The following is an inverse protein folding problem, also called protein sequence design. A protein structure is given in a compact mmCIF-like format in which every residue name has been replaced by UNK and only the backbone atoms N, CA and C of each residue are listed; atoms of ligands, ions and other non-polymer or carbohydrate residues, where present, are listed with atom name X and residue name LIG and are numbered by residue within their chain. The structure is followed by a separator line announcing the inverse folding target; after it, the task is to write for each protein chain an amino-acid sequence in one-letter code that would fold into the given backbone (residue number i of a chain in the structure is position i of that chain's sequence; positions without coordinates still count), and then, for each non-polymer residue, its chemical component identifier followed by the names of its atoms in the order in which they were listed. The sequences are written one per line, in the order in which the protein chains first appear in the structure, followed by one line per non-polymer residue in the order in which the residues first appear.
data_IF_261330186666
#
_entry.id   IF_261330186666
#
_cell.length_a   1.000
_cell.length_b   1.000
_cell.length_c   1.000
_cell.angle_alpha   90.00
_cell.angle_beta   90.00
_cell.angle_gamma   90.00
#
_symmetry.space_group_name_H-M   'P 1'
#
loop_
_entity.id
_entity.type
_entity.pdbx_description
1 polymer ?
#
# COMPACT_ATOMS: atom_id res chain seq x y z
N UNK A 1 -7.99 -7.38 -12.85
CA UNK A 1 -6.87 -6.87 -12.73
C UNK A 1 -6.52 -6.68 -10.82
N UNK A 2 -7.43 -6.21 -9.99
CA UNK A 2 -7.10 -6.15 -8.74
C UNK A 2 -7.06 -7.01 -7.70
N UNK A 3 -8.21 -8.51 -8.09
CA UNK A 3 -8.35 -9.53 -7.44
C UNK A 3 -6.78 -10.23 -6.78
N UNK A 4 -5.74 -10.21 -7.73
CA UNK A 4 -4.54 -10.77 -7.31
C UNK A 4 -3.62 -9.59 -6.57
N UNK A 5 -3.89 -8.14 -6.97
CA UNK A 5 -3.57 -7.39 -5.64
C UNK A 5 -3.81 -7.19 -4.57
N UNK A 6 -5.26 -7.89 -4.16
CA UNK A 6 -5.97 -7.90 -3.08
C UNK A 6 -5.41 -9.09 -2.22
N UNK A 7 -5.04 -10.36 -3.10
CA UNK A 7 -4.31 -11.43 -2.40
C UNK A 7 -2.98 -11.38 -1.89
N UNK A 8 -2.40 -10.41 -2.76
CA UNK A 8 -0.89 -10.13 -2.85
C UNK A 8 -0.63 -9.03 -1.32
N UNK A 9 -1.55 -8.18 -1.23
CA UNK A 9 -1.76 -6.99 -0.30
C UNK A 9 -2.33 -8.12 1.32
N UNK A 10 -3.14 -8.57 1.22
CA UNK A 10 -3.31 -9.53 2.69
C UNK A 10 -2.16 -10.41 3.05
N UNK A 11 -1.79 -11.20 1.98
CA UNK A 11 -0.10 -11.61 2.51
C UNK A 11 0.63 -10.73 3.05
N UNK A 12 0.80 -9.63 2.48
CA UNK A 12 1.70 -8.42 3.04
C UNK A 12 1.26 -8.35 4.06
N UNK A 13 0.27 -8.05 4.99
CA UNK A 13 -0.42 -7.67 6.11
C UNK A 13 -0.11 -8.47 6.94
N UNK A 14 -0.40 -9.73 6.24
CA UNK A 14 -0.15 -11.07 7.25
C UNK A 14 1.44 -11.11 7.81
N UNK A 15 2.20 -11.06 6.77
CA UNK A 15 3.20 -11.12 7.14
C UNK A 15 4.30 -9.97 7.97
N UNK A 16 3.28 -9.07 8.24
CA UNK A 16 3.62 -7.76 8.81
C UNK A 16 3.13 -8.36 10.24
N UNK A 17 2.50 -8.43 10.44
CA UNK A 17 1.19 -9.25 11.98
C UNK A 17 2.18 -10.52 12.68
N UNK A 18 2.81 -11.21 11.48
CA UNK A 18 3.63 -12.12 12.19
C UNK A 18 4.88 -11.59 12.26
N UNK A 19 5.73 -10.95 11.79
CA UNK A 19 6.87 -9.98 12.20
C UNK A 19 6.59 -8.85 13.16
N UNK A 20 5.13 -8.17 13.77
CA UNK A 20 5.28 -7.84 15.03
C UNK A 20 5.13 -8.88 16.40
N UNK A 21 4.99 -9.83 16.06
CA UNK A 21 4.24 -10.48 17.22
C UNK A 21 5.86 -11.24 16.97
N UNK A 22 6.68 -11.87 16.33
CA UNK A 22 8.28 -12.26 16.31
C UNK A 22 8.72 -11.65 16.97
N UNK A 23 8.90 -9.70 17.14
CA UNK A 23 9.44 -8.93 17.76
C UNK A 23 8.99 -8.81 18.94
N UNK A 24 8.44 -9.62 19.24
CA UNK A 24 7.12 -9.23 21.29
C UNK A 24 6.25 -8.34 20.99
N UNK A 25 5.27 -8.21 19.90
CA UNK A 25 4.35 -7.18 19.56
C UNK A 25 3.07 -7.39 20.28
N UNK A 26 1.97 -6.71 20.02
CA UNK A 26 0.77 -7.14 19.80
C UNK A 26 0.46 -7.00 18.35
N UNK A 27 0.06 -7.43 17.38
CA UNK A 27 -0.56 -6.71 16.29
C UNK A 27 -1.92 -6.92 16.37
N UNK A 28 -2.40 -5.45 15.87
CA UNK A 28 -3.73 -5.03 16.20
C UNK A 28 -4.58 -4.96 14.61
N UNK A 29 -5.25 -5.52 14.56
CA UNK A 29 -5.63 -5.55 12.75
C UNK A 29 -7.51 -5.01 12.97
N UNK A 30 -8.08 -4.92 13.93
CA UNK A 30 -9.56 -4.95 14.18
C UNK A 30 -9.76 -3.21 13.43
N UNK A 31 -11.20 -3.34 12.57
CA UNK A 31 -11.57 -1.87 12.16
C UNK A 31 -11.59 -0.72 12.63
N UNK A 32 -11.74 -0.61 14.00
CA UNK A 32 -12.02 0.22 15.47
C UNK A 32 -10.04 0.85 15.40
N UNK A 33 -9.38 -0.27 15.50
CA UNK A 33 -8.09 0.31 15.54
C UNK A 33 -7.91 1.30 14.71
N UNK A 34 -7.92 0.29 13.55
CA UNK A 34 -7.48 0.76 12.15
C UNK A 34 -8.60 2.41 12.09
N UNK A 35 -9.59 2.72 12.08
CA UNK A 35 -10.08 4.10 12.08
C UNK A 35 -9.39 4.69 12.94
N UNK A 36 -9.55 4.67 14.35
CA UNK A 36 -8.80 5.69 15.26
C UNK A 36 -6.94 5.88 15.03
N UNK A 37 -6.14 4.98 14.30
CA UNK A 37 -4.80 5.66 14.48
C UNK A 37 -4.47 5.84 12.74
N UNK A 38 -5.16 5.40 11.72
CA UNK A 38 -4.97 5.82 10.67
C UNK A 38 -4.91 7.18 10.58
N UNK A 39 -3.77 7.48 9.64
CA UNK A 39 -3.46 9.57 9.05
C UNK A 39 -3.95 9.94 7.65
N UNK A 40 -5.06 8.59 6.98
CA UNK A 40 -5.90 8.91 5.76
C UNK A 40 -7.09 8.92 6.23
N UNK A 41 -7.78 9.30 5.33
CA UNK A 41 -9.01 9.77 5.18
C UNK A 41 -9.55 8.39 4.62
N UNK A 42 -11.14 7.84 4.23
CA UNK A 42 -11.72 6.91 3.67
C UNK A 42 -11.67 7.06 2.10
N UNK A 43 -11.69 6.03 1.55
CA UNK A 43 -11.83 5.65 -0.06
C UNK A 43 -13.12 6.71 -0.39
N UNK A 44 -13.40 7.81 -1.12
CA UNK A 44 -13.99 8.82 -1.13
C UNK A 44 -15.55 8.27 -2.25
N UNK A 45 -15.31 7.40 -3.03
CA UNK A 45 -15.71 7.13 -4.22
C UNK A 45 -16.87 5.90 -3.28
N UNK A 46 -17.77 6.27 -4.10
CA UNK A 46 -18.73 4.81 -4.29
C UNK A 46 -18.89 4.22 -5.80
N UNK A 47 -20.31 4.04 -5.93
CA UNK A 47 -20.19 3.88 -7.86
C UNK A 47 -19.54 4.66 -8.33
N UNK A 48 -18.60 4.16 -9.32
CA UNK A 48 -18.00 5.01 -9.93
C UNK A 48 -17.60 4.20 -11.26
N UNK A 49 -17.48 5.25 -12.41
CA UNK A 49 -16.36 4.88 -13.53
C UNK A 49 -15.23 4.24 -12.60
N UNK A 50 -15.13 2.99 -13.71
CA UNK A 50 -13.42 2.54 -13.72
C UNK A 50 -12.50 3.20 -14.14
N UNK A 51 -12.57 4.54 -14.76
CA UNK A 51 -11.08 5.39 -15.02
C UNK A 51 -11.15 6.33 -13.25
N UNK A 52 -12.31 6.77 -12.98
CA UNK A 52 -12.29 7.81 -11.87
C UNK A 52 -11.74 6.82 -10.82
N UNK A 53 -12.28 5.61 -10.64
CA UNK A 53 -11.82 4.71 -9.42
C UNK A 53 -9.92 4.09 -9.37
N UNK A 54 -9.59 3.86 -11.50
CA UNK A 54 -8.00 4.31 -10.81
C UNK A 54 -7.42 5.58 -10.77
N UNK A 55 -7.96 6.83 -10.87
CA UNK A 55 -7.31 8.11 -10.79
C UNK A 55 -7.54 8.03 -9.05
N UNK A 56 -8.53 7.75 -8.58
CA UNK A 56 -8.44 7.58 -6.78
C UNK A 56 -7.12 6.29 -6.17
N UNK A 57 -7.72 5.93 -6.95
CA UNK A 57 -6.40 4.51 -6.64
C UNK A 57 -5.03 5.03 -6.81
N UNK A 58 -4.67 5.33 -7.71
CA UNK A 58 -3.00 5.81 -7.92
C UNK A 58 -2.66 6.71 -6.83
N UNK A 59 -3.57 8.02 -6.29
CA UNK A 59 -3.50 8.80 -5.05
C UNK A 59 -3.60 7.80 -3.43
N UNK A 60 -4.29 6.77 -3.65
CA UNK A 60 -3.61 5.54 -2.69
C UNK A 60 -2.40 5.22 -2.39
N UNK A 61 -2.15 4.41 -3.79
CA UNK A 61 -0.66 4.07 -3.79
C UNK A 61 0.35 5.04 -3.60
N UNK A 62 0.12 6.12 -3.88
CA UNK A 62 0.90 7.03 -3.75
C UNK A 62 1.53 7.84 -2.18
N UNK A 63 0.26 7.08 -1.51
CA UNK A 63 0.05 7.54 0.43
C UNK A 63 1.02 5.95 0.64
N UNK A 64 0.66 5.04 0.13
CA UNK A 64 0.76 3.51 0.54
C UNK A 64 2.56 3.84 0.45
N UNK A 65 2.84 3.77 -0.54
CA UNK A 65 4.52 3.47 -1.00
C UNK A 65 5.02 4.30 -0.27
N UNK A 66 4.92 6.39 0.12
CA UNK A 66 5.17 6.97 0.90
C UNK A 66 5.51 6.73 2.04
N UNK A 67 4.34 6.00 2.70
CA UNK A 67 4.48 4.76 3.76
C UNK A 67 5.37 3.89 4.22
N UNK A 68 5.45 3.36 3.30
CA UNK A 68 6.72 1.89 3.26
C UNK A 68 7.79 2.71 3.19
N UNK A 69 8.38 3.70 2.33
CA UNK A 69 9.41 4.17 2.50
C UNK A 69 10.16 4.99 3.53
N UNK A 70 9.06 5.84 4.41
CA UNK A 70 9.28 6.43 5.47
C UNK A 70 9.76 4.96 6.10
N UNK A 71 8.82 4.47 7.00
CA UNK A 71 9.12 3.09 7.42
C UNK A 71 9.78 2.35 7.07
N UNK A 72 10.91 1.99 6.12
CA UNK A 72 11.80 1.44 5.53
C UNK A 72 13.21 2.32 6.41
N UNK A 73 13.42 3.69 6.12
CA UNK A 73 14.34 4.75 6.38
C UNK A 73 14.91 4.63 8.03
N UNK A 74 13.15 4.50 9.07
CA UNK A 74 13.34 4.17 10.45
C UNK A 74 14.38 2.62 10.59
N UNK A 75 13.31 1.48 9.97
CA UNK A 75 13.92 0.17 9.55
C UNK A 75 14.92 -0.14 9.84
N UNK A 76 15.93 0.93 8.60
CA UNK A 76 17.24 0.70 8.56
C UNK A 76 18.39 0.71 9.38
N UNK A 77 17.91 1.42 10.25
CA UNK A 77 18.95 1.90 11.83
C UNK A 77 18.74 0.57 12.48
N UNK A 78 17.39 0.53 12.74
CA UNK A 78 16.73 -0.78 14.00
C UNK A 78 17.01 -2.29 13.62
N UNK A 79 16.23 -2.90 12.60
CA UNK A 79 16.09 -3.86 11.89
C UNK A 79 16.40 -4.11 11.05
N UNK A 80 17.55 -4.88 10.17
CA UNK A 80 17.69 -4.76 8.25
C UNK A 80 16.63 -6.14 7.57
N UNK A 81 16.46 -6.94 8.96
CA UNK A 81 15.41 -7.50 8.36
C UNK A 81 13.86 -7.56 8.56
N UNK A 82 13.31 -6.75 8.98
CA UNK A 82 11.87 -5.76 8.77
C UNK A 82 12.04 -5.24 7.83
N UNK A 83 13.62 -4.26 7.55
CA UNK A 83 13.88 -3.54 6.19
C UNK A 83 13.87 -3.92 5.06
N UNK A 84 14.11 -5.45 4.79
CA UNK A 84 14.38 -6.46 3.68
C UNK A 84 12.78 -6.67 3.39
N UNK A 85 12.20 -6.82 4.53
CA UNK A 85 10.83 -7.15 4.23
C UNK A 85 9.94 -5.95 3.43
N UNK A 86 9.84 -4.98 3.89
CA UNK A 86 9.35 -4.22 3.42
C UNK A 86 9.74 -3.42 2.26
N UNK A 87 11.02 -3.50 1.96
CA UNK A 87 11.68 -3.56 0.31
C UNK A 87 10.97 -4.48 -0.44
N UNK A 88 10.96 -5.37 -0.17
CA UNK A 88 9.84 -6.52 -1.36
C UNK A 88 9.04 -6.40 -1.54
N UNK A 89 8.29 -5.79 -0.08
CA UNK A 89 6.74 -5.41 -0.30
C UNK A 89 6.56 -3.94 -1.30
N UNK A 90 7.17 -3.18 -1.00
CA UNK A 90 7.28 -1.59 -1.75
C UNK A 90 7.26 -1.99 -3.15
N UNK A 91 8.46 -2.74 -3.76
CA UNK A 91 8.59 -3.45 -4.76
C UNK A 91 7.52 -3.92 -5.80
N UNK A 92 6.74 -4.88 -4.81
CA UNK A 92 5.32 -4.65 -5.54
C UNK A 92 4.18 -4.22 -5.54
N UNK A 93 4.09 -3.77 -4.55
CA UNK A 93 3.18 -2.31 -4.65
C UNK A 93 3.40 -0.98 -5.59
N UNK A 94 4.68 -0.79 -6.36
CA UNK A 94 5.10 0.10 -6.88
C UNK A 94 4.91 -0.77 -8.79
N UNK A 95 4.76 -1.79 -8.26
CA UNK A 95 4.74 -2.55 -9.78
C UNK A 95 2.76 -2.34 -10.10
N UNK A 96 2.10 -2.33 -8.79
CA UNK A 96 0.90 -2.74 -8.75
C UNK A 96 0.37 -1.07 -8.69
N UNK A 97 1.02 -0.29 -8.29
CA UNK A 97 0.53 1.69 -9.05
C UNK A 97 1.22 1.30 -10.21
N UNK A 98 2.33 1.29 -11.12
CA UNK A 98 2.51 0.99 -12.52
C UNK A 98 1.66 0.35 -13.53
N UNK A 99 0.79 -0.60 -12.87
CA UNK A 99 -0.07 -1.23 -13.82
C UNK A 99 -1.60 -0.40 -13.82
N UNK A 100 -1.81 0.41 -12.70
CA UNK A 100 -2.94 1.15 -12.75
C UNK A 100 -3.04 2.89 -13.03
N UNK A 101 -1.60 2.95 -13.80
CA UNK A 101 -0.80 4.25 -14.05
C UNK A 101 -0.98 4.05 -16.11
N UNK A 102 -1.07 2.55 -16.07
CA UNK A 102 -0.83 1.94 -17.26
C UNK A 102 -2.33 2.07 -18.17
N UNK A 103 -3.19 2.13 -17.10
CA UNK A 103 -4.78 2.55 -17.69
C UNK A 103 -5.06 3.66 -17.48
N UNK A 104 -4.87 4.98 -17.23
CA UNK A 104 -4.78 5.99 -17.20
C UNK A 104 -3.91 6.89 -17.85
N UNK A 105 -2.59 6.57 -18.46
CA UNK A 105 -1.95 7.39 -19.11
C UNK A 105 -2.16 7.27 -20.39
N UNK A 106 -1.59 8.92 -20.60
CA UNK A 106 -1.83 9.11 -22.59
C UNK A 106 -0.95 8.30 -23.08
N UNK A 107 -1.02 8.44 -24.34
CA UNK A 107 -0.05 8.08 -25.44
C UNK A 107 0.91 8.94 -25.38
N UNK A 108 1.22 10.03 -25.28
CA UNK A 108 2.34 11.05 -24.46
C UNK A 108 3.03 10.58 -23.50
N UNK A 109 2.20 9.85 -22.31
CA UNK A 109 2.95 9.15 -21.32
C UNK A 109 2.60 10.43 -20.41
N UNK A 110 1.37 11.02 -20.62
CA UNK A 110 0.70 12.10 -19.42
C UNK A 110 -0.21 11.38 -18.71
N UNK A 111 -0.22 11.44 -17.33
CA UNK A 111 -1.22 10.83 -16.53
C UNK A 111 -2.02 11.80 -16.59
N UNK A 112 -3.66 11.07 -16.29
CA UNK A 112 -5.05 11.67 -16.07
C UNK A 112 -4.48 11.97 -15.15
N UNK A 113 -4.88 13.36 -14.73
CA UNK A 113 -5.24 13.96 -13.14
C UNK A 113 -6.72 14.00 -12.32
#
# INVERSE_FOLDING_TARGET
MLDPQVDAVREMTDTIAERIAMLGGVPVGTPKAISERRRWEDYSLGKGLVAEHLVALDKVYNGVNGDHREAMEILAELDPVSEDMLTGQLGELEQFQWLVRAHIESSSGELKN
#
